data_IF_700728882326
#
_entry.id   IF_700728882326
#
_cell.length_a   1.000
_cell.length_b   1.000
_cell.length_c   1.000
_cell.angle_alpha   90.00
_cell.angle_beta   90.00
_cell.angle_gamma   90.00
#
_symmetry.space_group_name_H-M   'P 1'
#
loop_
_entity.id
_entity.type
_entity.pdbx_description
1 polymer ?
#
# COMPACT_ATOMS: atom_id res chain seq x y z
N UNK A 1 -32.86 -47.68 59.81
CA UNK A 1 -33.49 -47.54 58.52
C UNK A 1 -33.57 -46.07 58.22
N UNK A 2 -32.61 -46.16 57.29
CA UNK A 2 -32.31 -44.66 56.88
C UNK A 2 -33.21 -44.27 55.78
N UNK A 3 -34.24 -43.32 55.52
CA UNK A 3 -34.74 -43.22 54.50
C UNK A 3 -34.12 -42.37 53.88
N UNK A 4 -34.05 -43.07 52.26
CA UNK A 4 -33.31 -42.32 51.06
C UNK A 4 -34.39 -41.13 50.41
N UNK A 5 -33.98 -39.88 50.92
CA UNK A 5 -34.39 -38.89 50.45
C UNK A 5 -34.95 -39.26 48.60
N UNK A 6 -36.06 -39.26 48.38
CA UNK A 6 -35.72 -39.50 46.86
C UNK A 6 -36.81 -37.92 46.17
N UNK A 7 -36.02 -37.69 44.92
CA UNK A 7 -35.60 -36.23 44.36
C UNK A 7 -36.96 -36.31 43.16
N UNK A 8 -38.02 -35.38 42.53
CA UNK A 8 -39.23 -35.62 42.03
C UNK A 8 -38.47 -34.37 40.73
N UNK A 9 -38.76 -35.08 39.54
CA UNK A 9 -38.76 -34.19 38.58
C UNK A 9 -39.95 -33.36 38.46
N UNK A 10 -39.33 -31.79 38.28
CA UNK A 10 -40.77 -30.85 38.17
C UNK A 10 -41.23 -30.85 37.35
N UNK A 11 -40.73 -31.21 35.96
CA UNK A 11 -41.42 -31.16 34.68
C UNK A 11 -42.69 -32.10 34.44
N UNK A 12 -42.44 -33.81 34.97
CA UNK A 12 -42.83 -34.56 34.45
C UNK A 12 -43.64 -35.78 35.84
N UNK A 13 -42.87 -35.13 37.11
CA UNK A 13 -43.53 -35.85 38.15
C UNK A 13 -42.58 -37.25 38.95
N UNK A 14 -41.69 -37.75 37.93
CA UNK A 14 -40.85 -38.85 37.95
C UNK A 14 -39.80 -38.84 39.41
N UNK A 15 -39.86 -39.82 40.08
CA UNK A 15 -39.05 -40.08 41.06
C UNK A 15 -37.64 -40.87 40.73
N UNK A 16 -36.67 -39.49 41.31
CA UNK A 16 -35.08 -40.24 40.85
C UNK A 16 -34.30 -40.11 41.97
N UNK A 17 -34.16 -41.68 42.47
CA UNK A 17 -32.91 -41.68 43.84
C UNK A 17 -31.51 -40.91 43.98
N UNK A 18 -31.31 -39.77 43.00
CA UNK A 18 -30.50 -39.39 43.53
C UNK A 18 -30.19 -38.02 42.01
N UNK A 19 -29.41 -36.89 42.46
CA UNK A 19 -29.73 -35.50 41.63
C UNK A 19 -29.25 -35.66 40.23
N UNK A 20 -28.10 -36.24 40.08
CA UNK A 20 -27.59 -36.84 38.90
C UNK A 20 -28.21 -37.35 37.91
N UNK A 21 -29.04 -38.46 38.54
CA UNK A 21 -30.01 -39.15 37.81
C UNK A 21 -31.33 -38.37 37.33
N UNK A 22 -31.44 -37.51 37.67
CA UNK A 22 -32.54 -36.00 37.70
C UNK A 22 -31.94 -34.95 36.65
N UNK A 23 -30.09 -34.90 37.13
CA UNK A 23 -30.20 -34.22 35.99
C UNK A 23 -29.75 -34.78 34.28
N UNK A 24 -29.59 -35.93 34.46
CA UNK A 24 -29.50 -36.77 32.91
C UNK A 24 -30.96 -36.59 32.11
N UNK A 25 -32.11 -37.28 33.30
CA UNK A 25 -33.42 -37.07 32.99
C UNK A 25 -34.01 -36.34 31.99
N UNK A 26 -33.67 -35.12 32.89
CA UNK A 26 -34.19 -33.45 32.47
C UNK A 26 -33.23 -32.91 30.90
N UNK A 27 -32.23 -33.61 30.96
CA UNK A 27 -31.00 -32.59 29.97
C UNK A 27 -31.60 -33.90 28.70
N UNK A 28 -32.27 -35.13 28.66
CA UNK A 28 -32.49 -36.23 27.87
C UNK A 28 -33.78 -36.27 27.31
N UNK A 29 -34.92 -35.37 28.52
CA UNK A 29 -36.04 -35.88 27.59
C UNK A 29 -36.86 -34.01 28.02
N UNK A 30 -36.16 -33.36 28.19
CA UNK A 30 -37.08 -32.24 28.81
C UNK A 30 -35.76 -31.05 28.41
N UNK A 31 -34.84 -31.67 27.24
CA UNK A 31 -34.41 -30.19 26.52
C UNK A 31 -34.10 -28.56 26.93
N UNK A 32 -33.12 -28.79 27.71
CA UNK A 32 -32.75 -27.75 27.99
C UNK A 32 -33.82 -26.46 28.02
N UNK A 33 -34.82 -26.43 28.72
CA UNK A 33 -35.66 -25.45 28.91
C UNK A 33 -35.94 -24.62 30.29
N UNK A 34 -34.58 -24.30 30.77
CA UNK A 34 -34.56 -23.64 31.89
C UNK A 34 -35.12 -22.64 32.41
N UNK A 35 -36.08 -21.50 33.14
CA UNK A 35 -36.51 -20.50 32.95
C UNK A 35 -35.04 -19.43 34.08
N UNK A 36 -35.06 -18.63 33.22
CA UNK A 36 -34.16 -17.55 33.26
C UNK A 36 -34.78 -16.74 34.81
N UNK A 37 -34.00 -16.22 35.70
CA UNK A 37 -34.12 -15.66 36.52
C UNK A 37 -34.29 -13.92 36.33
N UNK A 38 -35.43 -13.35 36.39
CA UNK A 38 -35.60 -12.07 36.67
C UNK A 38 -34.99 -11.13 37.43
N UNK A 39 -33.97 -10.05 36.94
CA UNK A 39 -33.19 -9.03 37.77
C UNK A 39 -34.17 -7.74 38.33
N UNK A 40 -34.00 -7.97 39.74
CA UNK A 40 -34.57 -6.87 40.69
C UNK A 40 -33.68 -5.61 40.26
N UNK A 41 -34.43 -4.76 39.84
CA UNK A 41 -34.28 -2.88 39.94
C UNK A 41 -33.40 -2.26 41.14
N UNK A 42 -32.55 -0.75 39.95
CA UNK A 42 -32.13 -0.19 41.58
C UNK A 42 -32.88 1.03 40.50
N UNK A 43 -32.75 2.30 41.12
CA UNK A 43 -33.39 3.39 40.25
C UNK A 43 -32.69 4.26 39.10
N UNK A 44 -33.50 5.38 38.68
CA UNK A 44 -33.42 5.86 38.10
C UNK A 44 -31.82 7.29 37.55
N UNK A 45 -30.92 6.89 36.70
CA UNK A 45 -30.45 7.98 36.61
C UNK A 45 -30.26 8.38 35.06
N UNK A 46 -31.13 9.44 34.65
CA UNK A 46 -31.08 10.52 33.93
C UNK A 46 -30.18 9.93 32.50
N UNK A 47 -31.33 9.52 31.24
CA UNK A 47 -31.13 9.53 30.07
C UNK A 47 -30.61 10.72 29.57
N UNK A 48 -29.28 10.14 28.75
CA UNK A 48 -28.28 11.38 27.77
C UNK A 48 -28.53 10.00 26.74
N UNK A 49 -29.27 10.27 26.27
CA UNK A 49 -29.47 10.32 24.59
C UNK A 49 -28.08 9.85 23.71
N UNK A 50 -27.42 8.81 23.99
CA UNK A 50 -26.47 8.29 22.96
C UNK A 50 -27.32 8.00 21.85
N UNK A 51 -26.92 8.61 20.60
CA UNK A 51 -27.60 7.98 19.41
C UNK A 51 -27.13 6.45 18.76
N UNK A 52 -28.48 5.67 18.85
CA UNK A 52 -27.69 4.24 18.79
C UNK A 52 -27.39 4.05 17.33
N UNK A 53 -26.26 3.64 17.90
CA UNK A 53 -25.30 3.07 16.78
C UNK A 53 -25.97 1.86 16.25
N UNK A 54 -26.83 1.86 15.28
CA UNK A 54 -27.33 0.73 14.32
C UNK A 54 -26.41 -0.25 14.18
N UNK A 55 -26.41 -1.23 15.22
CA UNK A 55 -25.27 -2.44 14.91
C UNK A 55 -26.49 -3.03 13.65
N UNK A 56 -25.59 -2.76 12.78
CA UNK A 56 -25.56 -3.97 11.67
C UNK A 56 -25.21 -5.15 11.72
N UNK A 57 -26.16 -5.87 11.85
CA UNK A 57 -26.00 -7.49 12.37
C UNK A 57 -24.72 -8.15 11.30
N UNK A 58 -23.92 -8.93 12.08
CA UNK A 58 -22.62 -9.19 11.27
C UNK A 58 -23.25 -10.36 9.93
N UNK A 59 -23.09 -9.68 9.05
CA UNK A 59 -22.42 -10.35 7.56
C UNK A 59 -21.41 -11.02 7.96
N UNK A 60 -21.61 -12.06 7.84
CA UNK A 60 -20.20 -13.27 8.54
C UNK A 60 -18.77 -12.38 7.65
N UNK A 61 -18.30 -11.48 7.75
CA UNK A 61 -16.84 -10.89 7.42
C UNK A 61 -15.78 -12.05 7.54
N UNK A 62 -15.95 -12.76 6.17
CA UNK A 62 -14.70 -13.66 6.31
C UNK A 62 -13.38 -12.56 6.61
N UNK A 63 -12.71 -12.95 7.49
CA UNK A 63 -11.38 -12.29 7.51
C UNK A 63 -10.17 -13.31 7.18
N UNK A 64 -9.58 -12.93 6.35
CA UNK A 64 -8.40 -13.40 5.88
C UNK A 64 -7.11 -13.04 5.99
N UNK A 65 -6.57 -13.86 6.90
CA UNK A 65 -4.65 -13.80 7.64
C UNK A 65 -4.34 -14.62 6.62
N UNK A 66 -3.35 -13.56 6.15
CA UNK A 66 -2.65 -14.01 5.06
C UNK A 66 -0.51 -13.41 5.17
N UNK A 67 0.08 -14.49 5.20
CA UNK A 67 1.68 -13.99 5.66
C UNK A 67 2.36 -14.14 4.08
N UNK A 68 3.29 -12.94 4.30
CA UNK A 68 4.12 -13.22 3.02
C UNK A 68 5.49 -12.61 3.31
N UNK A 69 6.27 -12.29 2.53
CA UNK A 69 7.60 -11.97 2.46
C UNK A 69 7.77 -10.71 1.12
N UNK A 70 8.03 -9.05 1.30
CA UNK A 70 8.34 -8.80 -0.03
C UNK A 70 9.31 -7.79 0.41
N UNK A 71 10.01 -7.10 -1.08
CA UNK A 71 11.14 -6.24 -0.81
C UNK A 71 10.35 -5.23 -0.89
N UNK A 72 10.61 -4.14 -0.04
CA UNK A 72 10.19 -2.78 0.09
C UNK A 72 11.14 -1.83 -1.04
N UNK A 73 12.34 -2.06 -1.09
CA UNK A 73 13.20 -1.41 -2.04
C UNK A 73 15.22 -1.87 -2.05
N UNK A 74 15.53 -1.33 -2.61
CA UNK A 74 17.05 -1.22 -2.78
C UNK A 74 17.87 -0.19 -2.99
N UNK A 75 18.89 -0.08 -2.25
CA UNK A 75 19.52 1.64 -2.11
C UNK A 75 21.00 1.16 -2.50
N UNK A 76 21.60 2.22 -3.86
CA UNK A 76 22.60 2.17 -4.04
C UNK A 76 23.39 3.29 -2.40
N UNK A 77 23.89 2.39 -1.74
CA UNK A 77 24.54 4.02 -0.59
C UNK A 77 26.31 3.88 -1.60
N UNK A 78 26.60 5.77 -1.61
CA UNK A 78 27.52 6.04 -2.08
C UNK A 78 28.64 6.53 -1.20
N UNK A 79 29.94 6.47 -1.34
CA UNK A 79 30.86 7.20 -0.32
C UNK A 79 30.26 8.33 0.04
N UNK A 80 30.15 9.22 -1.25
CA UNK A 80 29.18 10.95 -1.45
C UNK A 80 28.68 11.17 -0.31
N UNK A 81 27.56 10.06 0.66
CA UNK A 81 26.20 10.07 1.03
C UNK A 81 26.74 10.46 2.29
N UNK A 82 26.02 11.90 2.95
CA UNK A 82 26.52 12.89 4.34
C UNK A 82 25.65 11.65 5.88
N UNK A 83 26.14 11.74 6.35
CA UNK A 83 25.26 10.92 7.59
C UNK A 83 24.08 11.91 7.58
N UNK A 84 22.74 11.64 8.37
CA UNK A 84 21.39 12.12 7.88
C UNK A 84 20.90 11.81 6.53
N UNK A 85 21.78 11.23 5.89
CA UNK A 85 20.74 11.65 4.92
C UNK A 85 19.36 10.24 4.70
N UNK A 86 18.31 10.40 4.31
CA UNK A 86 17.82 9.75 4.43
C UNK A 86 17.71 8.98 3.26
N UNK A 87 17.20 7.13 3.73
CA UNK A 87 17.44 5.94 2.79
C UNK A 87 16.28 5.77 2.89
N UNK A 88 15.30 5.04 3.40
CA UNK A 88 13.86 5.46 3.22
C UNK A 88 12.62 5.86 3.87
N UNK A 89 11.64 6.38 3.20
CA UNK A 89 10.70 6.87 4.07
C UNK A 89 9.92 6.18 3.65
N UNK A 90 8.68 5.41 3.73
CA UNK A 90 7.24 4.74 4.37
C UNK A 90 6.42 4.81 4.99
N UNK A 91 5.16 5.38 4.62
CA UNK A 91 4.40 4.80 4.84
C UNK A 91 3.58 3.57 4.37
N UNK A 92 3.15 2.90 6.12
CA UNK A 92 3.24 1.30 5.99
C UNK A 92 1.40 1.19 5.51
N UNK A 93 1.57 1.12 4.29
CA UNK A 93 0.62 0.59 3.37
C UNK A 93 0.56 0.04 2.57
N UNK A 94 0.02 -1.27 2.28
CA UNK A 94 0.09 -2.21 1.24
C UNK A 94 -0.09 -1.62 0.08
N UNK A 95 -0.93 -1.16 -0.14
CA UNK A 95 -1.19 -0.35 -1.79
C UNK A 95 -0.32 0.56 -2.19
N UNK A 96 0.92 0.80 -1.46
CA UNK A 96 1.90 1.68 -1.86
C UNK A 96 3.30 0.88 -2.44
N UNK A 97 3.12 -0.64 -1.84
CA UNK A 97 4.08 -2.05 -2.09
C UNK A 97 3.93 -2.17 -4.05
N UNK A 98 3.58 -1.14 -4.71
CA UNK A 98 3.65 -1.66 -6.15
C UNK A 98 4.44 -3.02 -6.49
N UNK A 99 3.72 -3.46 -7.53
CA UNK A 99 4.56 -5.07 -7.78
C UNK A 99 4.58 -6.34 -6.91
N UNK A 100 4.33 -6.44 -5.58
CA UNK A 100 4.07 -7.11 -4.56
C UNK A 100 3.35 -7.93 -4.28
N UNK A 101 3.11 -9.04 -3.75
CA UNK A 101 1.98 -9.87 -3.41
C UNK A 101 1.32 -8.76 -2.86
N UNK A 102 1.59 -8.52 -2.00
CA UNK A 102 0.75 -7.58 -0.67
C UNK A 102 -0.19 -6.69 -1.25
N UNK A 103 0.41 -5.75 -2.91
CA UNK A 103 -0.11 -4.59 -3.25
C UNK A 103 -1.36 -5.42 -3.63
N UNK A 104 -1.39 -6.43 -4.61
CA UNK A 104 -2.15 -7.04 -4.78
C UNK A 104 -3.13 -7.72 -3.96
N UNK A 105 -3.04 -8.24 -3.12
CA UNK A 105 -4.00 -8.68 -2.11
C UNK A 105 -4.79 -7.29 -1.67
N UNK A 106 -4.39 -6.09 -1.34
CA UNK A 106 -5.06 -4.95 -1.05
C UNK A 106 -5.83 -4.47 -2.39
N UNK A 107 -5.63 -4.77 -3.22
CA UNK A 107 -6.73 -4.40 -4.36
C UNK A 107 -8.10 -5.19 -4.36
N UNK A 108 -7.87 -6.15 -3.67
CA UNK A 108 -8.92 -6.93 -3.73
C UNK A 108 -10.52 -6.73 -2.17
N UNK A 109 -9.58 -6.48 -1.31
CA UNK A 109 -10.12 -6.13 -0.18
C UNK A 109 -10.14 -4.19 0.34
N UNK A 110 -11.67 -3.52 0.72
CA UNK A 110 -11.20 -2.11 1.31
C UNK A 110 -10.04 -2.29 2.25
N UNK A 111 -10.20 -3.00 3.58
CA UNK A 111 -9.64 -3.39 5.04
C UNK A 111 -8.97 -4.36 5.10
N UNK A 112 -7.52 -3.69 5.66
CA UNK A 112 -6.29 -4.43 5.92
C UNK A 112 -6.22 -4.01 7.72
N UNK A 113 -5.41 -4.79 8.24
CA UNK A 113 -5.28 -4.69 9.87
C UNK A 113 -3.69 -5.44 9.88
N UNK A 114 -2.49 -5.14 10.64
CA UNK A 114 -1.15 -5.76 10.59
C UNK A 114 -1.28 -6.48 11.82
N UNK A 115 -0.43 -7.70 11.61
CA UNK A 115 -0.60 -8.73 12.88
C UNK A 115 0.83 -8.93 13.61
N UNK A 116 1.53 -9.23 12.24
CA UNK A 116 2.88 -9.45 12.35
C UNK A 116 3.85 -8.29 11.37
N UNK A 117 4.82 -7.66 11.93
CA UNK A 117 5.16 -6.54 10.57
C UNK A 117 6.91 -6.68 11.10
N UNK A 118 7.69 -7.59 10.28
CA UNK A 118 9.21 -7.34 10.60
C UNK A 118 9.76 -6.77 9.48
N UNK A 119 10.50 -5.77 9.93
CA UNK A 119 11.59 -5.42 8.02
C UNK A 119 12.99 -5.44 8.72
N UNK A 120 13.68 -6.55 7.73
CA UNK A 120 15.09 -7.37 7.65
C UNK A 120 15.83 -6.29 6.81
N UNK A 121 16.73 -5.58 7.17
CA UNK A 121 17.80 -4.84 6.36
C UNK A 121 18.96 -5.84 6.52
N UNK A 122 19.33 -5.96 5.05
CA UNK A 122 20.13 -6.39 4.32
C UNK A 122 20.81 -6.10 3.82
N UNK A 123 22.20 -5.32 4.14
CA UNK A 123 23.16 -5.10 3.84
C UNK A 123 24.02 -5.62 2.81
N UNK A 124 24.56 -5.21 1.34
CA UNK A 124 25.00 -5.71 0.58
C UNK A 124 26.78 -5.67 0.37
N UNK A 125 27.18 -5.13 1.96
CA UNK A 125 28.86 -5.16 2.28
C UNK A 125 28.99 -6.44 2.66
N UNK A 126 30.98 -6.21 3.23
CA UNK A 126 31.49 -7.19 3.91
C UNK A 126 31.34 -6.47 5.80
N UNK A 127 31.68 -7.74 6.16
CA UNK A 127 31.85 -7.10 7.56
C UNK A 127 32.46 -6.10 8.27
N UNK A 128 33.41 -5.57 7.34
CA UNK A 128 34.56 -5.05 7.25
C UNK A 128 34.19 -3.39 6.93
N UNK A 129 33.38 -3.44 6.47
CA UNK A 129 32.55 -2.42 5.70
C UNK A 129 32.75 -0.71 6.94
N UNK A 130 33.30 0.32 6.95
CA UNK A 130 33.34 1.01 8.04
C UNK A 130 31.63 1.83 7.28
N UNK A 131 30.98 2.05 8.64
CA UNK A 131 29.45 2.80 8.49
C UNK A 131 28.24 1.97 9.32
N UNK A 132 27.41 3.07 9.50
CA UNK A 132 26.64 2.37 9.76
C UNK A 132 24.80 3.36 9.73
N UNK A 133 23.73 2.67 9.50
CA UNK A 133 22.52 2.71 9.18
C UNK A 133 21.49 3.04 10.46
N UNK A 134 20.62 3.65 10.43
CA UNK A 134 19.25 3.51 11.84
C UNK A 134 18.23 3.55 10.86
N UNK A 135 17.65 2.92 11.46
CA UNK A 135 16.00 2.70 11.28
C UNK A 135 15.39 2.85 12.27
N UNK A 136 13.75 3.09 11.98
CA UNK A 136 13.06 3.54 12.92
C UNK A 136 11.40 3.04 12.76
N UNK A 137 10.43 2.81 13.60
CA UNK A 137 9.41 3.38 12.88
C UNK A 137 8.23 3.95 14.06
N UNK A 138 7.22 4.74 13.71
CA UNK A 138 6.35 5.94 14.38
C UNK A 138 5.19 5.33 14.31
N UNK A 139 3.83 5.31 15.24
CA UNK A 139 2.95 5.39 14.46
C UNK A 139 1.90 6.63 13.88
N UNK A 140 2.92 8.06 14.13
CA UNK A 140 3.14 9.48 13.45
C UNK A 140 3.25 9.18 12.11
N UNK A 141 2.32 9.55 10.87
CA UNK A 141 2.57 9.42 9.46
C UNK A 141 3.30 11.15 9.32
N UNK A 142 3.34 11.90 10.40
CA UNK A 142 3.66 13.55 9.95
C UNK A 142 5.02 14.10 10.85
N UNK A 143 5.78 12.93 11.59
CA UNK A 143 6.69 12.87 11.92
C UNK A 143 7.59 13.51 11.11
N UNK A 144 7.91 14.76 11.88
CA UNK A 144 9.28 15.39 11.04
C UNK A 144 10.52 15.37 11.50
N UNK A 145 11.77 14.86 10.43
CA UNK A 145 12.75 14.33 11.02
C UNK A 145 13.99 15.24 11.60
N UNK A 146 13.01 16.79 11.02
CA UNK A 146 14.26 18.03 11.19
C UNK A 146 15.26 18.22 10.21
N UNK A 147 16.63 18.92 10.70
CA UNK A 147 17.47 19.07 10.06
C UNK A 147 18.36 18.09 9.98
N UNK A 148 19.27 18.20 9.16
CA UNK A 148 20.06 16.92 8.78
C UNK A 148 21.15 16.51 9.92
N UNK A 149 21.49 17.37 10.50
CA UNK A 149 22.52 16.96 11.53
C UNK A 149 21.92 16.40 12.84
N UNK A 150 20.80 16.50 13.01
CA UNK A 150 19.68 16.05 13.99
C UNK A 150 18.43 14.61 13.63
N UNK A 151 18.70 14.49 12.46
CA UNK A 151 18.25 13.22 11.72
C UNK A 151 18.19 11.95 12.85
N UNK A 152 19.22 11.22 12.86
CA UNK A 152 19.92 10.26 13.71
C UNK A 152 19.71 10.59 14.50
N UNK A 153 19.47 11.64 15.64
CA UNK A 153 19.32 11.54 17.09
C UNK A 153 17.60 11.31 17.52
N UNK A 154 17.22 12.61 16.35
CA UNK A 154 15.67 12.14 16.53
C UNK A 154 15.19 10.88 15.78
N UNK A 155 15.24 10.07 15.24
CA UNK A 155 15.30 8.57 14.51
C UNK A 155 15.10 7.58 15.67
N UNK A 156 16.77 7.65 16.55
CA UNK A 156 17.30 6.90 17.57
C UNK A 156 15.85 7.25 18.85
N UNK A 157 15.37 8.53 19.04
CA UNK A 157 14.46 8.09 20.23
C UNK A 157 12.88 7.31 20.01
N UNK A 158 12.69 7.52 18.82
CA UNK A 158 11.49 6.29 18.03
C UNK A 158 11.49 5.06 18.74
N UNK A 159 10.57 4.51 18.86
CA UNK A 159 10.50 2.79 19.50
C UNK A 159 9.25 2.61 18.64
N UNK A 160 9.69 1.38 18.11
CA UNK A 160 11.03 0.90 18.04
C UNK A 160 12.01 1.53 17.20
N UNK A 161 13.47 1.26 17.69
CA UNK A 161 14.72 1.75 16.80
C UNK A 161 15.36 0.64 16.42
N UNK A 162 16.44 0.83 15.52
CA UNK A 162 17.90 -0.06 15.73
C UNK A 162 19.05 0.78 14.97
N UNK A 163 19.74 0.90 15.52
CA UNK A 163 21.33 0.99 15.30
C UNK A 163 21.96 0.00 14.75
N UNK A 164 22.31 -0.02 13.00
CA UNK A 164 22.85 -1.28 12.58
C UNK A 164 23.99 -0.84 11.78
N UNK A 165 24.95 -2.23 11.85
CA UNK A 165 26.23 -1.59 11.07
C UNK A 165 25.75 -2.14 9.47
N UNK A 166 26.96 -1.88 8.55
CA UNK A 166 26.75 -2.45 6.93
C UNK A 166 26.98 -4.06 7.15
N UNK A 167 28.01 -4.32 8.05
CA UNK A 167 28.70 -5.89 7.97
C UNK A 167 27.03 -6.50 8.20
N UNK A 168 26.16 -6.56 9.02
CA UNK A 168 25.13 -7.44 9.96
C UNK A 168 23.94 -7.52 9.22
N UNK A 169 23.23 -8.10 8.82
CA UNK A 169 21.57 -7.99 8.75
C UNK A 169 20.75 -7.55 9.95
N UNK A 170 20.31 -6.46 9.88
CA UNK A 170 18.98 -6.47 11.18
C UNK A 170 17.64 -6.39 10.83
N UNK A 171 17.11 -7.28 11.96
CA UNK A 171 15.40 -6.94 11.78
C UNK A 171 14.63 -5.95 12.82
N UNK A 172 13.98 -5.37 12.35
CA UNK A 172 13.06 -4.39 13.18
C UNK A 172 12.10 -5.04 13.33
N UNK A 173 11.15 -5.37 14.35
CA UNK A 173 9.94 -5.54 14.64
C UNK A 173 8.56 -4.38 15.03
N UNK A 174 7.79 -4.55 14.11
CA UNK A 174 6.94 -3.01 14.83
C UNK A 174 5.69 -3.38 14.90
N UNK A 175 5.52 -2.96 16.16
CA UNK A 175 4.26 -2.75 17.08
C UNK A 175 2.58 -3.04 16.44
N UNK A 176 2.20 -4.05 16.54
CA UNK A 176 0.82 -4.85 15.60
C UNK A 176 -0.13 -4.86 16.63
N UNK A 177 -0.15 -4.37 17.31
CA UNK A 177 -1.19 -4.16 18.92
C UNK A 177 -2.42 -3.24 18.67
N UNK A 178 -2.91 -2.96 17.35
CA UNK A 178 -3.69 -2.36 17.48
C UNK A 178 -5.01 -3.64 16.41
N UNK A 179 -5.19 -4.05 17.70
CA UNK A 179 -5.96 -5.37 17.42
C UNK A 179 -7.37 -4.85 16.92
N UNK A 180 -7.80 -3.95 17.61
CA UNK A 180 -9.25 -3.15 17.03
C UNK A 180 -8.87 -1.92 16.25
N UNK A 181 -8.31 -1.55 15.39
CA UNK A 181 -8.14 -0.86 14.75
C UNK A 181 -7.91 -1.13 13.11
N UNK A 182 -9.08 -0.97 12.32
CA UNK A 182 -8.75 -1.72 10.75
C UNK A 182 -8.21 0.00 9.98
N UNK A 183 -7.14 -0.73 8.93
CA UNK A 183 -7.10 0.62 8.18
C UNK A 183 -7.40 0.53 6.70
N UNK A 184 -7.90 0.94 6.08
CA UNK A 184 -8.24 1.23 4.75
C UNK A 184 -7.32 1.23 3.65
N UNK A 185 -7.31 0.39 2.63
CA UNK A 185 -6.59 -0.36 1.60
C UNK A 185 -6.58 0.99 0.42
N UNK A 186 -6.91 2.32 1.09
CA UNK A 186 -6.74 3.75 -0.31
C UNK A 186 -5.55 4.34 0.68
N UNK A 187 -4.51 4.45 -0.26
CA UNK A 187 -3.29 5.11 0.37
C UNK A 187 -3.52 6.82 0.13
N UNK A 188 -4.86 7.41 0.03
CA UNK A 188 -5.72 8.52 -0.09
C UNK A 188 -5.80 9.35 1.00
N UNK A 189 -6.31 8.06 2.19
CA UNK A 189 -6.86 8.25 3.24
C UNK A 189 -5.83 8.89 4.65
N UNK A 190 -4.39 8.49 3.82
CA UNK A 190 -3.71 9.05 5.36
C UNK A 190 -3.79 7.94 6.64
N UNK A 191 -4.11 9.01 7.59
CA UNK A 191 -4.26 7.93 8.74
C UNK A 191 -5.55 7.27 9.07
N UNK A 192 -6.29 7.15 8.13
CA UNK A 192 -7.32 6.08 8.72
C UNK A 192 -6.68 4.76 6.74
N UNK A 193 -5.68 4.68 6.54
CA UNK A 193 -4.91 3.61 5.51
C UNK A 193 -4.03 3.59 5.77
N UNK A 194 -2.64 4.16 6.93
CA UNK A 194 -1.25 3.76 6.74
C UNK A 194 -0.76 3.74 8.44
N UNK A 195 -0.15 2.37 8.65
CA UNK A 195 0.10 2.15 10.05
C UNK A 195 1.61 2.36 10.33
N UNK A 196 1.10 4.12 10.22
CA UNK A 196 2.72 5.12 10.80
C UNK A 196 3.75 4.79 9.45
N UNK A 197 4.88 5.58 9.73
CA UNK A 197 5.82 5.72 8.99
C UNK A 197 7.37 4.97 9.38
N UNK A 198 7.71 3.92 8.34
CA UNK A 198 8.87 3.52 8.51
C UNK A 198 10.08 4.70 8.14
N UNK A 199 11.28 5.00 8.91
CA UNK A 199 12.04 5.89 8.16
C UNK A 199 13.63 4.96 8.46
N UNK A 200 14.56 5.47 7.80
CA UNK A 200 16.06 4.84 7.75
C UNK A 200 16.46 5.76 7.06
N UNK A 201 17.80 6.13 8.30
CA UNK A 201 18.84 6.84 7.49
C UNK A 201 19.98 6.47 7.60
N UNK A 202 21.53 7.00 6.79
CA UNK A 202 22.42 7.19 7.16
C UNK A 202 23.08 7.90 8.38
N UNK A 203 23.61 6.43 9.80
CA UNK A 203 24.08 6.84 10.73
C UNK A 203 25.11 7.04 11.08
N UNK A 204 25.94 6.72 10.13
CA UNK A 204 27.83 6.52 10.33
C UNK A 204 28.19 6.74 8.52
N UNK A 205 29.06 7.43 8.19
CA UNK A 205 29.92 7.79 6.88
C UNK A 205 29.71 6.27 6.41
N UNK A 206 29.54 6.20 5.13
CA UNK A 206 30.43 5.16 4.66
C UNK A 206 31.92 4.80 4.16
N UNK A 207 32.62 4.20 4.19
CA UNK A 207 33.91 3.79 3.65
C UNK A 207 34.05 2.80 2.51
N UNK A 208 35.04 3.26 1.71
CA UNK A 208 35.26 2.01 0.59
C UNK A 208 34.61 2.68 -0.26
N UNK A 209 33.94 1.18 -1.27
CA UNK A 209 33.32 1.13 -2.30
C UNK A 209 31.61 1.66 -1.80
N UNK A 210 30.81 1.98 -3.03
CA UNK A 210 29.70 1.49 -3.39
C UNK A 210 28.77 0.57 -2.78
N UNK A 211 28.02 0.46 -1.46
CA UNK A 211 27.32 -0.70 -1.62
C UNK A 211 25.59 -0.85 -1.36
N UNK A 212 25.05 -2.14 -2.27
CA UNK A 212 23.81 -2.03 -2.21
C UNK A 212 23.03 -2.42 -0.55
N UNK A 213 21.94 -1.88 -0.19
CA UNK A 213 20.91 -1.91 1.03
C UNK A 213 19.69 -2.40 0.66
N UNK A 214 19.33 -3.84 1.24
CA UNK A 214 18.04 -3.91 0.96
C UNK A 214 16.86 -4.20 1.99
N UNK A 215 15.56 -3.79 1.71
CA UNK A 215 14.68 -3.65 2.93
C UNK A 215 13.59 -4.44 2.59
N UNK A 216 13.72 -5.54 2.96
CA UNK A 216 12.31 -6.79 3.04
C UNK A 216 11.31 -6.71 4.35
N UNK A 217 10.56 -6.64 3.80
CA UNK A 217 9.42 -6.71 4.70
C UNK A 217 8.73 -8.80 4.74
N UNK A 218 8.73 -8.76 6.38
CA UNK A 218 8.20 -10.03 6.36
C UNK A 218 6.67 -9.50 7.04
N UNK A 219 5.66 -9.92 6.30
CA UNK A 219 4.01 -9.56 6.99
C UNK A 219 3.15 -10.43 7.33
N UNK A 220 2.35 -10.62 8.16
CA UNK A 220 1.20 -11.40 8.27
C UNK A 220 0.22 -10.62 8.62
N UNK A 221 -0.65 -10.31 8.01
CA UNK A 221 -1.66 -8.90 7.40
C UNK A 221 -3.20 -9.95 7.05
N UNK A 222 -4.22 -9.24 8.05
CA UNK A 222 -5.58 -10.10 8.12
C UNK A 222 -6.38 -8.87 7.24
N UNK A 223 -7.06 -9.50 6.13
CA UNK A 223 -7.96 -7.99 5.40
C UNK A 223 -9.33 -8.79 5.16
N UNK A 224 -10.33 -7.99 5.25
CA UNK A 224 -11.74 -7.81 5.72
C UNK A 224 -12.18 -7.08 4.12
N UNK A 225 -13.77 -7.27 4.34
CA UNK A 225 -14.53 -6.48 2.91
C UNK A 225 -14.27 -6.72 1.57
N UNK A 226 -14.04 -8.11 1.45
CA UNK A 226 -14.01 -8.28 0.23
C UNK A 226 -14.90 -7.01 -0.94
N UNK A 227 -13.30 -6.58 -1.64
CA UNK A 227 -13.97 -5.16 -2.57
C UNK A 227 -13.32 -5.43 -3.49
N UNK A 228 -13.86 -5.75 -4.65
CA UNK A 228 -13.18 -6.33 -5.76
C UNK A 228 -13.01 -4.33 -6.30
N UNK A 229 -11.96 -4.03 -6.30
CA UNK A 229 -11.87 -2.69 -7.14
C UNK A 229 -12.34 -2.66 -8.52
N UNK A 230 -13.50 -1.64 -8.62
CA UNK A 230 -14.44 -1.32 -9.85
C UNK A 230 -13.45 -1.60 -11.02
N UNK A 231 -13.50 -2.25 -11.81
CA UNK A 231 -12.48 -2.60 -13.36
C UNK A 231 -11.98 -0.95 -13.52
N UNK A 232 -10.68 -0.87 -13.93
CA UNK A 232 -9.74 0.27 -14.24
C UNK A 232 -11.32 0.67 -15.18
N UNK A 233 -11.86 0.26 -15.95
CA UNK A 233 -13.11 0.84 -16.44
C UNK A 233 -14.81 1.38 -15.98
N UNK A 234 -14.33 1.32 -14.81
CA UNK A 234 -15.20 1.55 -13.78
C UNK A 234 -14.96 2.83 -12.59
N UNK A 235 -13.26 2.89 -13.47
CA UNK A 235 -12.84 4.55 -12.22
C UNK A 235 -12.85 5.28 -12.63
N UNK A 236 -14.01 6.04 -11.99
CA UNK A 236 -14.61 7.46 -11.94
C UNK A 236 -13.42 8.54 -10.85
N UNK A 237 -13.01 9.35 -11.27
CA UNK A 237 -12.24 10.53 -10.60
C UNK A 237 -13.05 11.62 -10.75
N UNK A 238 -13.07 12.83 -9.46
CA UNK A 238 -13.49 13.98 -9.53
C UNK A 238 -12.49 15.06 -9.20
N UNK A 239 -12.50 16.25 -10.00
CA UNK A 239 -11.59 17.14 -9.09
C UNK A 239 -12.24 17.70 -7.00
N UNK A 240 -11.19 17.89 -6.34
CA UNK A 240 -11.48 18.23 -5.02
C UNK A 240 -12.68 19.69 -5.38
N UNK A 241 -14.06 19.20 -5.02
CA UNK A 241 -14.69 20.12 -4.98
C UNK A 241 -14.54 21.83 -4.11
N UNK A 242 -13.43 21.60 -3.34
CA UNK A 242 -13.17 22.66 -3.43
C UNK A 242 -12.70 23.73 -4.12
N UNK A 243 -12.00 23.41 -5.23
CA UNK A 243 -11.49 23.92 -6.40
C UNK A 243 -11.74 24.27 -7.30
N UNK A 244 -13.39 24.28 -7.54
CA UNK A 244 -14.56 24.38 -9.08
C UNK A 244 -14.50 26.28 -8.63
N UNK A 245 -14.59 26.03 -10.06
CA UNK A 245 -15.11 25.75 -11.27
C UNK A 245 -13.25 25.61 -11.54
N UNK A 246 -12.65 24.77 -12.58
CA UNK A 246 -11.42 24.60 -13.37
C UNK A 246 -11.65 25.07 -14.59
N UNK A 247 -9.80 25.31 -14.36
CA UNK A 247 -9.93 25.57 -16.00
C UNK A 247 -8.54 25.22 -16.34
N UNK A 248 -7.78 24.77 -17.62
CA UNK A 248 -6.46 24.66 -17.68
C UNK A 248 -5.61 25.58 -17.42
N UNK A 249 -4.12 25.61 -16.95
CA UNK A 249 -2.84 26.52 -17.29
C UNK A 249 -1.84 25.86 -16.51
N UNK A 250 -0.81 26.10 -16.41
CA UNK A 250 0.68 26.12 -16.16
C UNK A 250 0.79 26.50 -14.65
N UNK A 251 1.77 25.95 -13.85
CA UNK A 251 2.74 25.92 -12.68
C UNK A 251 3.86 26.86 -13.03
N UNK A 252 3.81 28.06 -12.42
CA UNK A 252 5.78 27.75 -12.13
C UNK A 252 6.84 26.65 -11.66
N UNK A 253 6.57 26.28 -10.55
CA UNK A 253 7.24 25.27 -9.89
C UNK A 253 7.25 23.82 -10.63
N UNK A 254 6.36 23.84 -11.05
CA UNK A 254 6.57 22.28 -12.50
C UNK A 254 6.60 22.64 -14.24
N UNK A 255 7.60 22.03 -14.76
CA UNK A 255 7.76 22.03 -15.97
C UNK A 255 8.37 23.64 -16.37
N UNK A 256 8.80 24.26 -15.20
CA UNK A 256 9.30 25.66 -15.87
C UNK A 256 7.90 26.38 -15.95
N UNK A 257 6.78 26.00 -15.56
CA UNK A 257 5.79 27.14 -15.97
C UNK A 257 4.74 26.95 -17.25
N UNK A 258 5.96 25.70 -17.72
CA UNK A 258 5.61 25.67 -19.86
C UNK A 258 4.65 24.68 -19.89
N UNK A 259 3.78 24.07 -18.70
CA UNK A 259 3.23 22.51 -19.65
C UNK A 259 1.48 23.00 -18.59
N UNK A 260 0.68 22.43 -19.31
CA UNK A 260 -0.70 21.98 -18.89
C UNK A 260 -1.46 21.22 -17.40
N UNK A 261 -1.55 21.48 -16.52
CA UNK A 261 -2.11 21.13 -15.64
C UNK A 261 -3.34 21.96 -15.39
N UNK A 262 -4.23 21.61 -14.05
CA UNK A 262 -5.83 22.25 -13.79
C UNK A 262 -5.26 23.80 -12.88
N UNK A 263 -6.31 24.45 -12.64
CA UNK A 263 -6.52 25.77 -12.03
C UNK A 263 -8.02 25.97 -11.39
N UNK A 264 -8.12 25.99 -10.42
CA UNK A 264 -9.74 26.73 -9.99
C UNK A 264 -9.07 28.72 -10.29
N UNK A 265 -8.43 28.97 -10.37
CA UNK A 265 -8.59 30.04 -10.66
C UNK A 265 -7.15 30.60 -10.96
N UNK A 266 -6.99 31.80 -11.88
CA UNK A 266 -5.64 32.59 -12.30
C UNK A 266 -5.09 33.38 -11.48
N UNK A 267 -3.15 32.19 -11.27
CA UNK A 267 -2.47 32.32 -10.15
C UNK A 267 -2.94 31.65 -9.11
N UNK A 268 -3.55 30.63 -8.97
CA UNK A 268 -3.97 29.70 -8.07
C UNK A 268 -3.35 28.47 -7.85
N UNK A 269 -3.94 27.82 -6.59
CA UNK A 269 -3.48 26.62 -6.83
C UNK A 269 -3.75 25.52 -7.58
N UNK A 270 -3.13 24.37 -7.71
CA UNK A 270 -3.02 23.17 -8.78
C UNK A 270 -4.32 22.05 -8.40
N UNK A 271 -5.20 22.02 -8.85
CA UNK A 271 -6.81 21.82 -8.64
C UNK A 271 -5.88 19.87 -8.06
N UNK A 272 -6.35 19.68 -6.71
CA UNK A 272 -6.47 18.14 -6.84
C UNK A 272 -6.87 17.23 -7.40
N UNK A 273 -7.39 15.97 -7.33
CA UNK A 273 -7.92 14.88 -8.31
C UNK A 273 -8.35 13.39 -7.56
N UNK A 274 -9.22 13.80 -6.94
CA UNK A 274 -9.49 12.40 -5.86
C UNK A 274 -9.67 10.89 -6.47
N UNK A 275 -9.08 10.35 -6.12
CA UNK A 275 -8.65 8.88 -6.56
C UNK A 275 -7.95 8.52 -7.53
N UNK A 276 -7.09 10.02 -8.32
CA UNK A 276 -5.97 9.57 -8.83
C UNK A 276 -5.18 8.60 -8.80
N UNK A 277 -4.91 7.20 -9.78
CA UNK A 277 -4.22 6.48 -9.86
C UNK A 277 -2.63 6.71 -10.85
N UNK A 278 -1.43 5.68 -10.70
CA UNK A 278 -0.69 5.95 -11.52
C UNK A 278 -0.61 5.11 -12.53
N UNK A 279 0.08 5.47 -13.69
CA UNK A 279 -0.21 4.83 -14.85
C UNK A 279 -1.35 4.27 -15.46
N UNK A 280 -2.58 5.09 -15.10
CA UNK A 280 -3.90 5.03 -16.00
C UNK A 280 -4.06 6.61 -16.69
N UNK A 281 -4.57 6.69 -17.88
CA UNK A 281 -5.26 7.33 -18.90
C UNK A 281 -6.76 7.59 -18.40
N UNK A 282 -6.88 8.76 -18.04
CA UNK A 282 -8.14 9.53 -18.05
C UNK A 282 -8.97 10.54 -18.93
N UNK A 283 -10.02 10.29 -19.41
CA UNK A 283 -11.30 10.61 -20.45
C UNK A 283 -12.31 10.89 -20.20
N UNK A 284 -12.13 12.26 -20.42
CA UNK A 284 -13.97 12.76 -20.30
C UNK A 284 -14.89 11.84 -20.62
N UNK A 285 -16.28 12.04 -18.98
CA UNK A 285 -17.33 11.29 -19.46
C UNK A 285 -18.14 12.08 -19.89
N UNK A 286 -19.38 11.57 -20.50
CA UNK A 286 -20.19 11.87 -21.50
C UNK A 286 -20.86 13.05 -20.62
N UNK A 287 -20.50 14.50 -21.69
CA UNK A 287 -21.20 15.49 -21.31
C UNK A 287 -19.92 16.53 -20.20
N UNK A 288 -18.85 15.86 -20.18
CA UNK A 288 -17.81 16.39 -19.45
C UNK A 288 -17.31 16.85 -20.75
N UNK A 289 -16.40 18.47 -20.56
CA UNK A 289 -15.71 19.30 -22.01
C UNK A 289 -14.85 20.11 -21.48
N UNK A 290 -13.44 19.70 -21.24
CA UNK A 290 -12.64 20.31 -20.97
C UNK A 290 -11.67 20.87 -22.04
N UNK A 291 -11.58 22.30 -21.78
CA UNK A 291 -10.09 23.17 -22.53
C UNK A 291 -8.88 23.08 -22.53
N UNK A 292 -8.56 23.32 -24.13
CA UNK A 292 -6.98 24.36 -23.58
C UNK A 292 -7.24 25.01 -24.64
N UNK A 293 -6.43 25.63 -24.60
CA UNK A 293 -5.95 27.04 -25.23
C UNK A 293 -4.40 27.00 -26.01
N UNK A 294 -4.57 26.43 -27.59
CA UNK A 294 -3.62 26.59 -28.70
C UNK A 294 -3.01 27.57 -28.95
N UNK A 295 -3.30 28.92 -28.06
CA UNK A 295 -2.82 30.14 -28.62
C UNK A 295 -3.13 30.67 -29.07
N UNK A 296 -4.73 30.26 -30.07
CA UNK A 296 -5.46 31.24 -30.89
C UNK A 296 -7.00 30.65 -30.73
N UNK A 297 -7.01 29.47 -29.95
CA UNK A 297 -8.70 29.44 -29.48
C UNK A 297 -8.71 28.04 -28.33
N UNK A 298 -10.14 27.71 -28.11
CA UNK A 298 -10.04 27.05 -26.93
C UNK A 298 -10.69 25.43 -27.74
N UNK A 299 -9.49 24.49 -27.00
CA UNK A 299 -9.66 23.09 -28.26
C UNK A 299 -9.98 22.04 -27.04
N UNK A 300 -10.64 21.21 -27.74
CA UNK A 300 -10.93 20.19 -26.52
C UNK A 300 -9.44 19.05 -26.06
N UNK A 301 -9.57 19.13 -24.69
CA UNK A 301 -8.54 18.47 -23.92
C UNK A 301 -9.04 16.50 -24.14
N UNK A 302 -8.79 16.01 -24.22
CA UNK A 302 -9.26 14.58 -23.81
C UNK A 302 -8.33 13.32 -23.06
N UNK A 303 -7.14 13.58 -22.90
CA UNK A 303 -5.91 12.82 -22.35
C UNK A 303 -5.78 13.52 -21.32
N UNK A 304 -5.91 12.74 -20.31
CA UNK A 304 -4.82 13.50 -18.89
C UNK A 304 -4.47 12.08 -18.35
N UNK A 305 -3.42 12.52 -17.43
CA UNK A 305 -2.43 11.12 -16.54
C UNK A 305 -2.18 11.87 -15.75
N UNK A 306 -1.58 11.04 -14.64
CA UNK A 306 -0.95 11.84 -12.83
C UNK A 306 0.26 12.89 -12.96
N UNK A 307 0.72 13.72 -12.24
CA UNK A 307 1.61 14.22 -12.64
C UNK A 307 2.77 12.49 -12.06
N UNK A 308 4.00 13.12 -12.29
CA UNK A 308 5.06 12.13 -12.13
C UNK A 308 6.15 13.29 -11.38
N UNK A 309 6.95 12.71 -10.90
CA UNK A 309 8.16 13.01 -10.11
C UNK A 309 8.31 14.45 -9.51
N UNK A 310 6.90 14.90 -9.52
CA UNK A 310 7.00 15.70 -8.30
C UNK A 310 6.11 15.47 -7.19
N UNK A 311 6.76 16.02 -5.60
CA UNK A 311 5.54 15.62 -4.49
C UNK A 311 5.15 16.42 -4.02
N UNK A 312 5.21 17.86 -5.05
CA UNK A 312 4.07 18.66 -4.28
C UNK A 312 2.46 18.50 -4.96
N UNK A 313 3.07 17.41 -6.60
CA UNK A 313 1.98 17.24 -7.67
C UNK A 313 1.18 16.10 -8.10
N UNK A 314 1.37 15.29 -6.30
CA UNK A 314 0.84 13.72 -6.62
C UNK A 314 -0.41 13.50 -6.73
N UNK A 315 -1.79 14.50 -6.42
CA UNK A 315 -2.46 14.42 -7.13
C UNK A 315 -3.24 15.04 -8.06
N UNK A 316 -2.00 16.32 -8.86
CA UNK A 316 -2.44 16.71 -9.89
C UNK A 316 -2.66 15.78 -11.52
N UNK A 317 -3.35 16.39 -12.36
CA UNK A 317 -3.00 16.20 -13.66
C UNK A 317 -1.92 16.61 -14.86
N UNK A 318 -2.03 15.77 -15.88
CA UNK A 318 -1.25 16.64 -16.91
C UNK A 318 -1.87 16.51 -18.30
N UNK A 319 -2.03 17.08 -18.89
CA UNK A 319 -3.05 16.94 -20.17
C UNK A 319 -2.64 16.78 -21.26
N UNK A 320 -3.06 15.90 -22.34
CA UNK A 320 -2.36 15.60 -23.47
C UNK A 320 -3.32 15.46 -24.87
N UNK A 321 -2.45 16.22 -25.54
CA UNK A 321 -3.35 16.13 -27.18
C UNK A 321 -3.93 15.02 -27.41
N UNK A 322 -2.99 13.70 -27.38
CA UNK A 322 -3.04 12.57 -27.68
C UNK A 322 -2.93 11.35 -26.68
N UNK A 323 -3.49 10.42 -27.23
CA UNK A 323 -3.75 9.17 -26.37
C UNK A 323 -2.48 8.41 -25.93
N UNK A 324 -1.46 8.52 -27.65
CA UNK A 324 0.10 7.93 -27.53
C UNK A 324 0.84 8.87 -26.80
N UNK A 325 0.77 9.92 -26.85
CA UNK A 325 1.48 11.26 -25.96
C UNK A 325 1.30 11.19 -24.40
N UNK A 326 0.13 10.34 -24.19
CA UNK A 326 -0.51 10.16 -22.95
C UNK A 326 0.68 8.69 -22.32
N UNK A 327 0.48 7.78 -23.48
CA UNK A 327 1.18 6.31 -23.19
C UNK A 327 2.45 6.76 -23.01
N UNK A 328 2.71 7.53 -23.71
CA UNK A 328 4.69 7.61 -23.54
C UNK A 328 5.30 8.84 -22.38
N UNK A 329 4.07 9.35 -22.23
CA UNK A 329 4.56 9.85 -20.99
C UNK A 329 4.51 9.14 -19.79
N UNK A 330 3.35 8.26 -19.42
CA UNK A 330 3.41 7.11 -18.14
C UNK A 330 4.44 6.13 -18.38
N UNK A 331 4.97 6.00 -19.39
CA UNK A 331 6.01 4.86 -19.16
C UNK A 331 7.82 5.95 -19.12
N UNK A 332 7.89 7.02 -19.84
CA UNK A 332 9.17 7.74 -19.47
C UNK A 332 9.07 8.50 -18.79
N UNK A 333 7.94 9.53 -18.28
CA UNK A 333 7.89 10.62 -17.48
C UNK A 333 8.91 11.49 -18.06
N UNK A 334 8.55 11.50 -19.49
CA UNK A 334 9.66 12.80 -20.04
C UNK A 334 8.12 13.93 -20.32
N UNK A 335 8.24 14.96 -19.65
CA UNK A 335 7.56 15.71 -19.54
C UNK A 335 7.31 16.42 -20.65
N UNK A 336 8.16 16.81 -21.73
CA UNK A 336 8.20 17.15 -22.85
C UNK A 336 7.02 16.75 -23.81
N UNK A 337 6.30 15.37 -23.61
CA UNK A 337 4.85 14.74 -23.99
C UNK A 337 3.57 15.77 -23.20
N UNK A 338 3.66 16.46 -22.38
CA UNK A 338 2.63 17.21 -22.04
C UNK A 338 2.46 18.49 -22.87
N UNK A 339 0.99 18.85 -23.22
CA UNK A 339 0.73 19.66 -23.76
C UNK A 339 1.30 20.62 -23.26
N UNK A 340 2.16 21.90 -24.23
CA UNK A 340 2.92 23.36 -23.59
C UNK A 340 1.67 24.21 -23.60
N UNK A 341 2.03 24.59 -22.28
CA UNK A 341 1.21 26.30 -22.24
C UNK A 341 1.32 27.21 -22.92
N UNK A 342 0.06 27.74 -23.46
CA UNK A 342 0.51 28.89 -24.35
C UNK A 342 -0.72 30.19 -23.95
N UNK A 343 -1.96 30.01 -23.33
CA UNK A 343 -2.60 30.70 -22.27
C UNK A 343 -3.43 29.85 -21.67
N UNK A 344 -4.09 30.14 -20.71
CA UNK A 344 -5.50 29.67 -19.82
C UNK A 344 -6.90 29.50 -20.43
N UNK A 345 -6.93 28.33 -20.54
CA UNK A 345 -8.21 27.90 -21.31
C UNK A 345 -9.51 28.80 -20.19
N UNK A 346 -10.44 28.45 -21.18
CA UNK A 346 -12.26 28.26 -20.54
C UNK A 346 -12.36 27.40 -19.98
N UNK A 347 -13.52 27.62 -18.90
CA UNK A 347 -13.79 26.58 -17.70
C UNK A 347 -14.14 25.32 -18.29
N UNK A 348 -13.68 24.24 -17.63
CA UNK A 348 -14.68 23.38 -17.70
C UNK A 348 -16.16 22.89 -17.81
N UNK A 349 -17.07 22.26 -18.16
CA UNK A 349 -18.29 22.31 -18.39
C UNK A 349 -18.60 20.64 -18.02
N UNK A 350 -19.59 20.49 -16.78
CA UNK A 350 -20.09 20.90 -16.06
C UNK A 350 -18.59 21.34 -15.31
N UNK A 351 -18.85 22.45 -14.30
CA UNK A 351 -18.02 22.98 -13.11
C UNK A 351 -17.54 21.88 -12.61
N UNK A 352 -18.01 20.48 -11.96
CA UNK A 352 -17.58 19.58 -11.17
C UNK A 352 -17.29 18.20 -12.46
N UNK A 353 -16.36 18.60 -13.33
CA UNK A 353 -15.93 17.28 -14.29
C UNK A 353 -15.97 16.22 -14.44
N UNK A 354 -16.65 15.13 -14.40
CA UNK A 354 -16.09 13.71 -14.14
C UNK A 354 -14.95 13.23 -15.01
N UNK A 355 -13.93 12.64 -14.62
CA UNK A 355 -12.70 11.76 -15.40
C UNK A 355 -13.24 10.74 -15.25
N UNK A 356 -13.08 9.43 -16.56
CA UNK A 356 -13.04 8.05 -16.40
C UNK A 356 -11.71 7.61 -16.51
N UNK A 357 -11.16 6.50 -16.05
CA UNK A 357 -9.85 5.91 -16.30
C UNK A 357 -10.04 4.85 -17.26
N UNK A 358 -8.87 4.40 -18.30
CA UNK A 358 -8.56 3.49 -19.31
C UNK A 358 -7.44 2.75 -18.96
N UNK A 359 -7.68 1.62 -19.17
CA UNK A 359 -6.21 0.84 -18.69
C UNK A 359 -5.34 0.93 -19.84
N UNK A 360 -3.66 1.26 -19.49
CA UNK A 360 -2.66 1.43 -20.72
C UNK A 360 -2.39 -0.25 -20.74
N UNK A 361 -2.49 -1.03 -20.34
CA UNK A 361 -2.12 -2.82 -20.60
C UNK A 361 -3.32 -2.96 -20.87
N UNK A 362 -3.26 -3.57 -22.66
CA UNK A 362 -3.32 -5.10 -22.82
C UNK A 362 -3.16 -6.30 -22.53
N UNK A 363 -2.86 -6.58 -21.41
CA UNK A 363 -2.56 -8.08 -21.36
C UNK A 363 -3.10 -8.94 -20.72
N UNK A 364 -3.44 -10.25 -20.90
CA UNK A 364 -4.70 -11.03 -20.59
C UNK A 364 -5.01 -11.12 -19.16
N UNK A 365 -6.39 -11.26 -18.45
CA UNK A 365 -6.99 -11.52 -17.35
C UNK A 365 -6.83 -13.13 -17.34
N UNK A 366 -5.87 -13.87 -16.58
CA UNK A 366 -5.91 -14.92 -16.57
C UNK A 366 -7.09 -15.15 -15.71
N UNK A 367 -8.02 -16.16 -16.66
CA UNK A 367 -9.25 -16.75 -16.61
C UNK A 367 -9.00 -17.42 -14.87
N UNK A 368 -9.28 -16.65 -13.45
CA UNK A 368 -9.76 -17.75 -12.59
C UNK A 368 -10.74 -17.78 -12.50
N UNK A 369 -12.06 -18.55 -13.41
CA UNK A 369 -13.18 -19.16 -13.39
C UNK A 369 -12.83 -20.52 -13.00
N UNK A 370 -13.47 -20.47 -11.38
CA UNK A 370 -14.12 -21.53 -10.89
C UNK A 370 -13.26 -23.02 -11.23
N UNK A 371 -12.95 -23.81 -10.07
CA UNK A 371 -13.18 -25.30 -9.69
C UNK A 371 -13.71 -25.48 -8.48
N UNK A 372 -14.55 -25.24 -8.11
CA UNK A 372 -15.57 -25.54 -7.19
C UNK A 372 -15.11 -27.51 -6.85
N UNK A 373 -14.41 -28.05 -5.85
CA UNK A 373 -14.29 -29.13 -5.54
C UNK A 373 -13.76 -30.01 -6.13
N UNK A 374 -12.44 -30.80 -5.76
CA UNK A 374 -12.40 -32.04 -5.98
C UNK A 374 -10.86 -31.92 -4.66
N UNK A 375 -11.38 -33.08 -3.92
CA UNK A 375 -10.58 -33.58 -2.82
C UNK A 375 -9.27 -34.13 -3.57
N UNK A 376 -8.01 -33.49 -3.27
CA UNK A 376 -6.72 -33.83 -3.18
C UNK A 376 -6.27 -34.98 -2.00
N UNK A 377 -6.12 -36.06 -2.74
CA UNK A 377 -5.89 -37.43 -1.77
C UNK A 377 -4.44 -37.04 -1.60
N UNK A 378 -4.01 -37.64 -0.27
CA UNK A 378 -3.02 -37.36 0.74
C UNK A 378 -2.23 -38.27 0.03
N UNK A 379 -0.52 -37.79 -0.31
CA UNK A 379 0.34 -38.78 -0.70
C UNK A 379 1.24 -38.51 0.85
N UNK A 380 2.10 -39.59 1.38
CA UNK A 380 2.93 -39.88 2.36
C UNK A 380 4.23 -39.62 1.67
N UNK A 381 5.17 -39.16 2.79
CA UNK A 381 6.83 -38.92 2.58
C UNK A 381 7.44 -40.29 2.27
N UNK A 382 8.49 -39.63 1.20
CA UNK A 382 9.81 -40.36 1.12
C UNK A 382 10.40 -40.63 -0.34
N UNK A 383 11.40 -40.17 -0.57
CA UNK A 383 12.53 -40.14 -0.99
C UNK A 383 12.40 -40.47 -2.68
N UNK A 384 13.83 -40.39 -3.48
CA UNK A 384 14.20 -38.72 -4.08
C UNK A 384 14.06 -38.78 -6.14
N UNK A 385 14.33 -38.03 -6.58
CA UNK A 385 15.63 -38.22 -7.92
C UNK A 385 14.89 -37.86 -8.95
N UNK A 386 15.80 -37.06 -9.65
CA UNK A 386 16.27 -37.23 -11.33
C UNK A 386 15.32 -36.50 -12.42
N UNK A 387 15.73 -35.18 -12.73
CA UNK A 387 15.66 -34.99 -14.17
C UNK A 387 14.83 -35.21 -15.24
N UNK A 388 14.61 -34.72 -16.24
CA UNK A 388 15.22 -34.74 -17.22
C UNK A 388 14.58 -33.56 -18.32
N UNK A 389 15.83 -32.73 -19.26
CA UNK A 389 15.82 -31.74 -20.21
C UNK A 389 15.03 -32.27 -21.43
N UNK A 390 14.02 -31.58 -21.90
CA UNK A 390 13.60 -31.43 -23.47
C UNK A 390 13.97 -29.88 -24.14
N UNK A 391 15.14 -30.13 -24.98
CA UNK A 391 15.92 -28.87 -25.76
C UNK A 391 14.68 -28.72 -26.72
N UNK A 392 14.66 -27.43 -27.16
CA UNK A 392 15.06 -27.03 -28.34
C UNK A 392 15.68 -25.95 -28.86
N UNK A 393 16.68 -26.40 -29.98
CA UNK A 393 18.03 -25.42 -30.30
C UNK A 393 17.33 -24.62 -31.24
N UNK A 394 17.85 -23.37 -31.32
CA UNK A 394 18.47 -22.50 -32.46
C UNK A 394 19.92 -21.60 -31.89
N UNK A 395 21.08 -22.30 -31.86
CA UNK A 395 22.34 -21.85 -31.74
C UNK A 395 22.62 -21.05 -33.41
N UNK A 396 22.87 -19.78 -33.15
CA UNK A 396 24.23 -19.23 -33.95
C UNK A 396 25.51 -18.47 -33.18
N UNK A 397 26.42 -18.96 -32.76
CA UNK A 397 27.26 -18.61 -31.56
C UNK A 397 28.63 -17.84 -32.60
N UNK A 398 28.67 -16.69 -32.32
CA UNK A 398 29.87 -15.93 -33.21
C UNK A 398 31.22 -14.93 -31.88
N UNK A 399 31.86 -15.96 -31.18
CA UNK A 399 32.56 -14.96 -30.40
C UNK A 399 33.50 -14.55 -31.39
N UNK A 400 34.65 -13.37 -30.73
CA UNK A 400 35.62 -12.84 -30.47
C UNK A 400 36.27 -12.01 -29.77
N UNK A 401 36.63 -12.63 -28.66
CA UNK A 401 37.13 -11.11 -27.98
C UNK A 401 38.76 -10.55 -28.98
N UNK A 402 39.21 -9.49 -28.70
CA UNK A 402 40.51 -9.74 -28.78
C UNK A 402 41.27 -9.05 -27.39
N UNK A 403 42.51 -9.44 -27.14
CA UNK A 403 43.04 -8.96 -26.27
C UNK A 403 43.96 -7.67 -25.63
N UNK A 404 44.14 -7.15 -24.13
CA UNK A 404 44.87 -6.18 -23.75
C UNK A 404 46.15 -6.29 -24.46
N UNK A 405 46.74 -4.83 -24.86
CA UNK A 405 47.83 -4.43 -24.83
C UNK A 405 48.45 -3.51 -23.56
N UNK A 406 49.89 -4.17 -23.09
CA UNK A 406 50.41 -3.70 -22.34
C UNK A 406 50.84 -1.96 -22.09
N UNK A 407 51.23 -1.49 -20.76
CA UNK A 407 51.86 -0.25 -20.41
C UNK A 407 52.92 -0.08 -20.91
N UNK A 408 53.88 1.23 -21.49
CA UNK A 408 54.83 1.53 -21.72
C UNK A 408 55.36 2.45 -19.97
N UNK A 409 56.63 2.16 -19.83
CA UNK A 409 57.60 3.03 -18.89
C UNK A 409 57.61 3.99 -19.26
N UNK A 410 58.39 5.48 -18.48
CA UNK A 410 59.04 6.56 -18.85
C UNK A 410 58.38 7.65 -18.86
N UNK A 411 58.89 9.12 -18.27
CA UNK A 411 60.14 9.25 -17.26
C UNK A 411 59.64 10.49 -16.85
N UNK A 412 60.24 11.42 -15.79
CA UNK A 412 60.71 12.67 -15.39
C UNK A 412 61.55 13.17 -15.99
N UNK A 413 60.80 14.71 -16.37
CA UNK A 413 61.90 15.84 -16.39
C UNK A 413 61.28 17.08 -16.37
N UNK A 414 61.11 17.84 -15.38
CA UNK A 414 60.92 19.48 -14.85
C UNK A 414 62.23 20.23 -15.82
N UNK A 415 61.49 21.55 -16.21
CA UNK A 415 62.35 22.84 -14.87
C UNK A 415 61.02 23.01 -14.39
#
# INVERSE_FOLDING_TARGET
MMSTKTIKCPVDGRLFATAAALKQHTATKHGNSGPSPKPRGNPARATRAKNARVTMGSINSQNYVISGSDLIGTITLKDSMVVGAPLLVWEINPATLQNTRLARMSQVFSRWRPRKLSVIVVPGAGVLTPGSYAIGWTADQHFDLGSAESRVQRLLTLKPNILGVFGTPRTLVIPCDTTQKWYMCDPSLGAESDHGLLIAVLAGKLGGNNISINFRLEWTMEFSSPDLPASIEDLEIYPDPDYIPIFTDSVSDWADGKRLTFKHKEGGSVVPWIGLREKVIYEPTKGVTIYYNDGTKDQECKFFAKITGSSLYTSALACFADEAAAKAYISSGDVTKVLEYKAASGYATPSLPTLKGKSVTEEPLLNLTHSAGKRLPNLAPGTPSFSMVKRNRNVTILNQIPPYPRAPTTSFSTP
#
